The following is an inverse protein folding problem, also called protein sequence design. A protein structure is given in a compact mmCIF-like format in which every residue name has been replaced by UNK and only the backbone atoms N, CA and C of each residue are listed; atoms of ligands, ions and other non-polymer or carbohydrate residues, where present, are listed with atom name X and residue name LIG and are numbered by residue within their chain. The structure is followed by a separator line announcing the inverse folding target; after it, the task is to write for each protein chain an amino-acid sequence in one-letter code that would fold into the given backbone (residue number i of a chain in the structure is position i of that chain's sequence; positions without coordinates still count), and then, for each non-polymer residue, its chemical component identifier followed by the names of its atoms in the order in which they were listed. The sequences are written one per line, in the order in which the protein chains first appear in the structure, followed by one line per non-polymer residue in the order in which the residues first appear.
data_IF_212728577863
#
_entry.id   IF_212728577863
#
_cell.length_a   1.000
_cell.length_b   1.000
_cell.length_c   1.000
_cell.angle_alpha   90.00
_cell.angle_beta   90.00
_cell.angle_gamma   90.00
#
_symmetry.space_group_name_H-M   'P 1'
#
loop_
_entity.id
_entity.type
_entity.pdbx_description
1 polymer ?
#
# COMPACT_ATOMS: atom_id res chain seq x y z
N UNK A 1 -28.83 -4.48 1.72
CA UNK A 1 -28.23 -2.87 1.90
C UNK A 1 -26.75 -2.92 1.77
N UNK A 2 -26.14 -3.13 2.74
CA UNK A 2 -23.95 -3.71 2.64
C UNK A 2 -23.70 -3.86 1.72
N UNK A 3 -24.29 -5.13 1.38
CA UNK A 3 -23.94 -6.14 -0.06
C UNK A 3 -24.15 -5.47 -1.28
N UNK A 4 -25.11 -4.54 -1.07
CA UNK A 4 -25.70 -4.13 -2.60
C UNK A 4 -24.78 -2.55 -2.84
N UNK A 5 -24.68 -2.07 -1.49
CA UNK A 5 -23.28 -1.24 -1.57
C UNK A 5 -22.39 -1.30 -2.27
N UNK A 6 -21.65 -1.97 -1.68
CA UNK A 6 -20.70 -2.79 -2.38
C UNK A 6 -20.56 -3.46 -3.74
N UNK A 7 -21.69 -3.80 -3.79
CA UNK A 7 -21.93 -4.63 -5.25
C UNK A 7 -21.58 -3.19 -6.11
N UNK A 8 -22.41 -1.97 -5.71
CA UNK A 8 -22.55 -0.96 -6.52
C UNK A 8 -21.19 -0.23 -6.86
N UNK A 9 -20.76 -0.47 -5.67
CA UNK A 9 -19.05 0.52 -5.81
C UNK A 9 -18.23 -0.48 -6.54
N UNK A 10 -18.18 -1.80 -6.66
CA UNK A 10 -17.40 -2.48 -7.56
C UNK A 10 -17.80 -2.25 -9.38
N UNK A 11 -19.18 -2.14 -9.11
CA UNK A 11 -19.70 -2.43 -10.85
C UNK A 11 -19.57 -0.71 -11.07
N UNK A 12 -19.82 0.11 -10.25
CA UNK A 12 -20.22 1.53 -11.06
C UNK A 12 -19.26 2.52 -11.05
N UNK A 13 -18.15 2.18 -9.63
CA UNK A 13 -16.97 2.85 -9.32
C UNK A 13 -15.78 2.20 -9.40
N UNK A 14 -15.95 0.80 -10.03
CA UNK A 14 -14.29 0.20 -10.41
C UNK A 14 -12.84 -0.10 -9.02
N UNK A 15 -13.81 0.05 -8.04
CA UNK A 15 -12.76 0.28 -6.72
C UNK A 15 -12.42 -1.22 -6.35
N UNK A 16 -10.78 -1.15 -5.83
CA UNK A 16 -10.56 -2.38 -5.32
C UNK A 16 -10.98 -2.73 -4.41
N UNK A 17 -10.73 -4.47 -4.24
CA UNK A 17 -10.51 -5.20 -3.32
C UNK A 17 -10.35 -4.84 -1.80
N UNK A 18 -8.95 -4.10 -1.76
CA UNK A 18 -8.64 -3.34 -0.59
C UNK A 18 -9.39 -2.38 0.02
N UNK A 19 -10.13 -1.40 -1.10
CA UNK A 19 -11.43 -0.35 -0.58
C UNK A 19 -12.24 -1.38 -0.53
N UNK A 20 -13.27 -2.00 -1.06
CA UNK A 20 -13.76 -2.07 -0.83
C UNK A 20 -14.27 -3.23 0.71
N UNK A 21 -13.17 -4.08 0.83
CA UNK A 21 -12.88 -4.12 2.38
C UNK A 21 -12.67 -3.47 3.72
N UNK A 22 -12.02 -2.36 3.17
CA UNK A 22 -11.87 -1.31 4.30
C UNK A 22 -13.24 -0.35 4.26
N UNK A 23 -14.25 -0.16 3.66
CA UNK A 23 -15.58 0.01 3.26
C UNK A 23 -16.26 -0.50 3.99
N UNK A 24 -16.34 -2.13 3.31
CA UNK A 24 -17.18 -3.36 4.17
C UNK A 24 -16.96 -3.07 6.33
N UNK A 25 -15.60 -2.82 6.75
CA UNK A 25 -15.14 -2.87 7.99
C UNK A 25 -15.30 -2.10 8.41
N UNK A 26 -15.64 -0.74 7.75
CA UNK A 26 -16.09 0.95 8.79
C UNK A 26 -17.47 0.96 8.52
N UNK A 27 -18.25 0.75 7.40
CA UNK A 27 -19.83 0.32 7.94
C UNK A 27 -20.20 -0.60 9.01
N UNK A 28 -19.64 -1.65 8.38
CA UNK A 28 -20.20 -2.73 9.73
C UNK A 28 -20.12 -2.65 11.40
N UNK A 29 -18.91 -1.52 11.41
CA UNK A 29 -18.96 -0.93 12.81
C UNK A 29 -19.84 0.47 13.00
N UNK A 30 -20.08 0.68 11.80
CA UNK A 30 -21.10 2.00 12.32
C UNK A 30 -22.90 1.32 12.13
N UNK A 31 -23.12 0.49 11.75
CA UNK A 31 -24.04 -0.43 11.80
C UNK A 31 -24.32 -1.24 13.10
N UNK A 32 -23.26 -1.58 13.58
CA UNK A 32 -23.11 -2.38 14.86
C UNK A 32 -23.31 -1.38 16.01
N UNK A 33 -22.82 -0.03 15.89
CA UNK A 33 -23.41 1.48 16.57
C UNK A 33 -24.45 1.26 16.91
N UNK A 34 -25.06 1.54 15.66
CA UNK A 34 -26.52 1.78 15.52
C UNK A 34 -27.59 0.79 16.60
N UNK A 35 -27.18 -0.48 15.85
CA UNK A 35 -28.02 -1.54 16.96
C UNK A 35 -27.41 -1.24 18.58
N UNK A 36 -26.35 -0.90 19.07
CA UNK A 36 -26.22 -0.71 20.34
C UNK A 36 -27.10 0.05 21.20
N UNK A 37 -27.33 1.67 20.08
CA UNK A 37 -28.12 2.95 20.05
C UNK A 37 -29.71 2.42 20.44
N UNK A 38 -30.29 0.98 19.24
CA UNK A 38 -31.27 0.62 19.29
C UNK A 38 -32.37 1.29 18.21
N UNK A 39 -30.92 1.68 16.87
CA UNK A 39 -31.46 2.07 16.13
C UNK A 39 -31.71 0.89 14.95
N UNK A 40 -32.98 0.85 14.26
CA UNK A 40 -32.89 -0.21 13.71
C UNK A 40 -33.51 0.17 12.13
N UNK A 41 -33.70 0.87 12.30
CA UNK A 41 -33.87 1.58 10.79
C UNK A 41 -32.82 2.86 10.20
N UNK A 42 -32.48 2.36 9.02
CA UNK A 42 -31.65 3.38 8.96
C UNK A 42 -31.99 5.17 8.34
N UNK A 43 -33.07 5.10 8.36
CA UNK A 43 -33.97 6.55 7.37
C UNK A 43 -33.96 7.50 9.27
N UNK A 44 -34.05 6.80 10.56
CA UNK A 44 -33.93 7.53 11.78
C UNK A 44 -32.71 7.94 12.06
N UNK A 45 -31.59 7.50 10.95
CA UNK A 45 -30.14 8.31 10.63
C UNK A 45 -29.88 9.57 10.80
N UNK A 46 -29.40 10.37 11.39
CA UNK A 46 -29.37 11.59 12.07
C UNK A 46 -27.90 12.21 11.82
N UNK A 47 -27.47 13.71 11.85
CA UNK A 47 -26.12 14.03 11.73
C UNK A 47 -25.73 13.23 13.21
N UNK A 48 -26.49 13.57 14.12
CA UNK A 48 -25.79 13.58 16.17
C UNK A 48 -25.48 11.91 16.07
N UNK A 49 -26.56 10.86 15.12
CA UNK A 49 -26.13 9.40 15.47
C UNK A 49 -24.76 9.29 14.77
N UNK A 50 -24.39 9.96 13.54
CA UNK A 50 -23.11 10.29 13.13
C UNK A 50 -21.83 10.56 13.80
N UNK A 51 -22.21 11.75 14.22
CA UNK A 51 -20.97 12.42 15.50
C UNK A 51 -20.95 11.16 16.26
N UNK A 52 -21.84 10.86 17.43
CA UNK A 52 -21.70 9.83 18.18
C UNK A 52 -20.81 8.59 17.80
N UNK A 53 -20.81 8.10 16.53
CA UNK A 53 -20.44 6.80 15.84
C UNK A 53 -19.10 7.28 15.79
N UNK A 54 -18.66 8.26 15.09
CA UNK A 54 -17.59 8.92 15.06
C UNK A 54 -16.19 9.57 16.29
N UNK A 55 -17.38 10.56 17.61
CA UNK A 55 -16.76 10.23 18.22
C UNK A 55 -16.09 8.78 19.13
N UNK A 56 -17.24 8.23 19.15
CA UNK A 56 -16.92 6.57 20.06
C UNK A 56 -15.62 6.11 19.05
N UNK A 57 -15.64 5.80 17.76
CA UNK A 57 -14.05 5.89 17.61
C UNK A 57 -13.01 5.99 17.92
N UNK A 58 -13.14 7.79 18.25
CA UNK A 58 -12.18 8.82 18.84
C UNK A 58 -11.61 8.18 19.75
N UNK A 59 -12.55 7.82 20.88
CA UNK A 59 -12.46 7.66 22.31
C UNK A 59 -11.74 5.77 22.35
N UNK A 60 -11.94 5.46 21.40
CA UNK A 60 -10.97 4.15 21.53
C UNK A 60 -9.87 3.97 20.14
N UNK A 61 -9.23 5.16 20.41
CA UNK A 61 -7.78 5.64 20.29
C UNK A 61 -7.71 5.08 18.38
N UNK A 62 -8.79 5.47 17.91
CA UNK A 62 -8.20 4.99 16.07
C UNK A 62 -7.73 6.45 15.58
N UNK A 63 -6.94 6.49 14.82
CA UNK A 63 -6.07 7.73 14.32
C UNK A 63 -6.82 8.68 13.36
N UNK A 64 -6.53 9.89 13.60
CA UNK A 64 -7.21 10.96 12.69
C UNK A 64 -7.37 10.35 11.34
N UNK A 65 -6.31 10.14 10.19
CA UNK A 65 -6.66 9.25 9.03
C UNK A 65 -7.66 7.94 9.24
N UNK A 66 -7.72 7.18 10.16
CA UNK A 66 -8.96 6.31 10.23
C UNK A 66 -10.28 6.88 10.45
N UNK A 67 -10.62 7.76 11.22
CA UNK A 67 -11.56 8.71 11.33
C UNK A 67 -12.09 9.47 10.15
N UNK A 68 -10.91 9.72 9.46
CA UNK A 68 -11.24 10.55 8.11
C UNK A 68 -11.79 9.37 7.23
N UNK A 69 -11.22 8.73 7.05
CA UNK A 69 -12.02 7.34 5.79
C UNK A 69 -13.38 6.99 6.26
N UNK A 70 -13.38 6.60 7.82
CA UNK A 70 -14.80 6.27 8.00
C UNK A 70 -15.57 7.48 7.45
N UNK A 71 -15.55 8.44 7.77
CA UNK A 71 -16.59 9.88 7.41
C UNK A 71 -16.79 9.53 5.67
N UNK A 72 -15.45 9.37 4.87
CA UNK A 72 -15.66 9.53 3.47
C UNK A 72 -16.32 7.90 3.29
N UNK A 73 -16.63 6.82 3.92
CA UNK A 73 -17.32 5.68 3.84
C UNK A 73 -18.97 6.30 4.10
N UNK A 74 -19.32 6.88 5.02
CA UNK A 74 -20.56 7.20 5.46
C UNK A 74 -21.17 8.02 4.84
N UNK A 75 -20.33 9.08 4.02
CA UNK A 75 -20.67 9.61 2.49
C UNK A 75 -21.11 8.81 1.42
N UNK A 76 -20.04 8.54 1.68
CA UNK A 76 -20.59 7.62 0.22
C UNK A 76 -21.68 6.45 0.07
N UNK A 77 -21.80 6.15 1.52
CA UNK A 77 -22.69 5.33 1.59
C UNK A 77 -24.24 5.91 1.40
N UNK A 78 -24.15 6.97 2.64
CA UNK A 78 -25.61 7.52 2.49
C UNK A 78 -25.97 8.33 1.26
N UNK A 79 -25.52 9.11 0.73
CA UNK A 79 -25.07 9.22 -0.76
C UNK A 79 -25.90 7.89 -1.61
N UNK A 80 -25.32 7.02 -1.78
CA UNK A 80 -25.71 5.86 -2.61
C UNK A 80 -27.26 5.52 -1.95
N UNK A 81 -27.18 5.49 -0.70
CA UNK A 81 -29.32 5.41 0.12
C UNK A 81 -30.03 6.33 -0.59
N UNK A 82 -29.53 7.52 -1.00
CA UNK A 82 -30.24 8.77 -1.82
C UNK A 82 -30.40 8.12 -3.14
N UNK A 83 -29.62 7.88 -3.86
CA UNK A 83 -29.41 7.65 -5.32
C UNK A 83 -30.85 6.41 -5.21
N UNK A 84 -30.96 5.15 -4.26
CA UNK A 84 -31.28 4.17 -4.43
C UNK A 84 -33.07 5.01 -4.44
N UNK A 85 -33.28 6.07 -3.52
CA UNK A 85 -34.74 6.39 -3.11
C UNK A 85 -34.59 6.15 -1.71
N UNK A 86 -33.94 4.89 -1.44
CA UNK A 86 -34.01 4.81 0.20
C UNK A 86 -34.22 6.15 1.02
N UNK A 87 -33.68 6.83 1.42
CA UNK A 87 -33.45 8.06 1.75
C UNK A 87 -33.65 9.80 0.97
N UNK A 88 -34.48 10.55 1.73
CA UNK A 88 -34.62 11.90 0.89
C UNK A 88 -33.46 12.48 0.79
N UNK A 89 -32.07 12.68 1.90
CA UNK A 89 -30.96 13.59 2.49
C UNK A 89 -30.20 12.94 2.62
N UNK A 90 -28.79 13.07 2.75
CA UNK A 90 -27.89 12.41 2.58
C UNK A 90 -27.33 13.29 4.27
N UNK A 91 -27.45 12.67 5.43
CA UNK A 91 -27.30 12.87 6.61
C UNK A 91 -25.62 13.22 6.67
N UNK A 92 -25.11 12.70 6.33
CA UNK A 92 -23.68 12.77 6.42
C UNK A 92 -22.89 13.70 5.83
N UNK A 93 -23.79 14.36 5.11
CA UNK A 93 -23.35 15.70 3.71
C UNK A 93 -22.85 17.21 4.86
N UNK A 94 -22.78 17.29 5.58
CA UNK A 94 -22.44 18.20 6.24
C UNK A 94 -21.33 17.69 7.61
N UNK A 95 -21.15 16.32 7.20
CA UNK A 95 -19.97 16.48 8.36
C UNK A 95 -18.53 17.04 8.33
N UNK A 96 -18.50 17.22 9.36
CA UNK A 96 -16.90 18.37 9.49
C UNK A 96 -15.72 17.62 9.16
N UNK A 97 -15.07 17.47 7.66
CA UNK A 97 -13.90 16.45 7.87
C UNK A 97 -12.86 17.53 8.82
N UNK A 98 -12.18 15.84 9.88
CA UNK A 98 -11.11 16.35 10.69
C UNK A 98 -10.12 17.05 10.07
N UNK A 99 -9.41 17.99 10.62
CA UNK A 99 -8.39 18.85 9.78
C UNK A 99 -7.11 18.20 10.11
N UNK A 100 -6.93 17.51 9.10
CA UNK A 100 -5.67 16.63 8.78
C UNK A 100 -4.45 17.47 8.89
N UNK A 101 -3.52 17.40 9.90
CA UNK A 101 -2.48 17.70 9.81
C UNK A 101 -1.55 17.61 8.87
N UNK A 102 -1.28 18.41 8.02
CA UNK A 102 -0.42 17.61 6.95
C UNK A 102 1.36 18.16 7.11
N UNK A 103 1.63 17.03 7.84
CA UNK A 103 3.26 17.21 8.08
C UNK A 103 3.87 16.61 6.99
N UNK A 104 4.91 17.62 6.63
CA UNK A 104 6.16 17.48 5.46
C UNK A 104 6.18 16.25 5.25
N UNK A 105 5.87 15.77 3.70
CA UNK A 105 6.62 14.20 3.70
C UNK A 105 7.93 14.13 4.29
N UNK A 106 8.43 12.71 5.42
CA UNK A 106 9.74 12.88 5.48
C UNK A 106 10.52 12.05 4.03
N UNK A 107 11.69 12.67 3.71
CA UNK A 107 12.68 12.14 2.93
C UNK A 107 13.68 11.34 3.15
N UNK A 108 14.08 10.18 3.05
CA UNK A 108 15.52 9.81 3.35
C UNK A 108 16.41 10.59 2.67
N UNK A 109 17.69 10.96 3.09
CA UNK A 109 18.62 11.08 2.23
C UNK A 109 19.35 9.96 1.35
N UNK A 110 20.10 10.66 0.46
CA UNK A 110 20.92 9.67 -0.54
C UNK A 110 21.65 9.07 0.44
N UNK A 111 22.56 9.70 1.58
CA UNK A 111 23.39 8.42 2.24
C UNK A 111 22.34 8.15 2.99
N UNK A 112 21.19 8.10 3.87
CA UNK A 112 20.49 7.31 4.27
C UNK A 112 19.88 6.23 3.70
N UNK A 113 19.72 6.34 2.25
CA UNK A 113 19.55 5.17 0.90
C UNK A 113 20.84 4.21 1.21
N UNK A 114 21.59 4.85 0.77
CA UNK A 114 22.91 4.18 0.63
C UNK A 114 23.27 3.04 1.81
N UNK A 115 23.14 3.84 3.32
CA UNK A 115 23.26 2.72 4.80
C UNK A 115 22.61 1.69 4.45
N UNK A 116 20.94 2.36 4.33
CA UNK A 116 19.92 1.04 4.37
C UNK A 116 20.16 -0.36 2.79
N UNK A 117 20.78 0.31 1.85
CA UNK A 117 21.15 -0.87 1.12
C UNK A 117 22.20 -1.91 1.54
N UNK A 118 23.21 -1.47 2.28
CA UNK A 118 24.33 -2.31 2.76
C UNK A 118 24.06 -2.81 3.80
N UNK A 119 22.79 -2.56 4.40
CA UNK A 119 22.29 -3.27 5.77
C UNK A 119 22.20 -5.11 5.21
N UNK A 120 21.71 -5.48 4.30
CA UNK A 120 21.38 -6.95 3.76
C UNK A 120 22.73 -8.10 4.28
N UNK A 121 22.67 -8.84 5.05
CA UNK A 121 24.10 -9.76 4.91
C UNK A 121 24.09 -10.60 3.72
N UNK A 122 25.16 -9.82 2.75
CA UNK A 122 25.70 -10.55 1.70
C UNK A 122 26.09 -12.08 1.92
N UNK A 123 26.36 -12.44 2.70
CA UNK A 123 26.98 -14.05 3.17
C UNK A 123 25.82 -15.01 3.04
N UNK A 124 24.19 -14.56 2.95
CA UNK A 124 23.53 -15.06 3.29
C UNK A 124 22.51 -15.19 2.02
N UNK A 125 21.80 -16.20 1.88
CA UNK A 125 21.15 -16.48 0.46
C UNK A 125 19.86 -15.46 0.67
N UNK A 126 19.62 -15.21 2.36
CA UNK A 126 18.10 -14.04 2.03
C UNK A 126 19.03 -13.00 1.99
N UNK A 127 19.92 -12.49 2.46
CA UNK A 127 20.54 -11.13 2.46
C UNK A 127 20.62 -10.62 1.24
N UNK A 128 21.43 -11.61 0.03
CA UNK A 128 21.60 -11.02 -1.39
C UNK A 128 20.10 -10.47 -1.99
N UNK A 129 19.43 -11.88 -1.71
CA UNK A 129 17.59 -11.45 -2.83
C UNK A 129 17.21 -10.54 -1.75
N UNK A 130 17.57 -9.75 -0.24
CA UNK A 130 16.87 -8.68 -0.02
C UNK A 130 17.47 -7.36 -0.49
N UNK A 131 18.80 -7.55 -0.63
CA UNK A 131 19.90 -6.22 -1.34
C UNK A 131 19.44 -5.96 -2.69
N UNK A 132 19.23 -7.16 -3.63
CA UNK A 132 18.62 -7.30 -5.09
C UNK A 132 17.17 -6.69 -4.64
N UNK A 133 16.23 -7.13 -3.79
CA UNK A 133 14.71 -6.60 -3.58
C UNK A 133 14.25 -4.80 -3.53
N UNK A 134 15.74 -4.62 -2.77
CA UNK A 134 16.01 -2.97 -1.92
C UNK A 134 16.39 -2.14 -3.02
N UNK A 135 17.36 -2.70 -3.84
CA UNK A 135 17.91 -2.00 -4.95
C UNK A 135 17.18 -1.54 -6.55
N UNK A 136 15.99 -3.03 -6.35
CA UNK A 136 14.92 -2.64 -7.97
C UNK A 136 13.70 -1.54 -7.06
N UNK A 137 13.16 -1.96 -5.85
CA UNK A 137 12.45 -0.82 -5.42
C UNK A 137 12.78 0.98 -5.47
N UNK A 138 14.16 0.90 -5.14
CA UNK A 138 14.80 2.11 -4.86
C UNK A 138 14.64 2.55 -6.41
N UNK A 139 15.43 1.98 -7.46
CA UNK A 139 15.79 2.32 -8.67
C UNK A 139 14.40 2.33 -9.53
N UNK A 140 13.21 1.65 -9.05
CA UNK A 140 12.12 1.65 -9.62
C UNK A 140 10.93 2.75 -9.23
N UNK A 141 10.95 2.63 -8.19
CA UNK A 141 9.83 3.35 -6.88
C UNK A 141 8.72 2.51 -7.50
N UNK A 142 8.56 1.43 -7.31
CA UNK A 142 7.44 0.66 -7.51
C UNK A 142 6.68 0.07 -6.01
N UNK A 143 5.47 0.04 -6.26
CA UNK A 143 4.94 -0.30 -4.81
C UNK A 143 5.55 -1.97 -4.66
N UNK A 144 5.47 -2.29 -3.20
CA UNK A 144 6.06 -3.72 -2.85
C UNK A 144 4.82 -4.38 -3.15
N UNK A 145 3.73 -4.30 -3.33
CA UNK A 145 2.49 -5.48 -3.93
C UNK A 145 3.21 -5.59 -5.30
N UNK A 146 3.72 -4.74 -6.31
CA UNK A 146 4.41 -5.00 -7.83
C UNK A 146 5.47 -5.91 -7.31
N UNK A 147 7.02 -5.41 -6.28
CA UNK A 147 7.59 -6.18 -5.97
C UNK A 147 7.91 -7.19 -6.14
N UNK A 148 6.55 -7.55 -4.45
CA UNK A 148 7.00 -9.33 -4.19
C UNK A 148 5.98 -9.68 -5.12
N UNK A 149 4.63 -9.63 -6.32
CA UNK A 149 4.65 -10.18 -7.41
C UNK A 149 4.94 -10.34 -8.68
N UNK A 150 6.32 -9.54 -8.40
CA UNK A 150 7.14 -9.36 -9.99
C UNK A 150 7.18 -10.70 -10.32
N UNK A 151 6.59 -11.17 -11.93
CA UNK A 151 7.33 -12.16 -12.11
C UNK A 151 8.36 -11.86 -13.17
N UNK A 152 9.67 -13.07 -12.96
CA UNK A 152 10.58 -13.31 -13.62
C UNK A 152 10.67 -12.55 -15.34
N UNK A 153 9.44 -13.33 -16.01
CA UNK A 153 9.56 -12.66 -17.58
C UNK A 153 9.25 -11.34 -17.75
N UNK A 154 9.37 -10.31 -16.83
CA UNK A 154 8.69 -9.36 -16.95
C UNK A 154 9.76 -8.53 -16.75
N UNK A 155 11.47 -8.93 -16.05
CA UNK A 155 11.99 -8.26 -16.14
C UNK A 155 13.41 -8.59 -17.25
N UNK A 156 13.39 -7.88 -18.27
CA UNK A 156 14.83 -7.84 -19.06
C UNK A 156 15.78 -7.07 -18.63
N UNK A 157 16.72 -7.77 -18.23
CA UNK A 157 18.01 -7.37 -17.49
C UNK A 157 19.01 -6.92 -18.49
N UNK A 158 19.26 -7.51 -19.64
CA UNK A 158 19.95 -7.21 -21.05
C UNK A 158 19.25 -5.66 -21.54
N UNK A 159 17.60 -5.10 -22.02
CA UNK A 159 17.26 -4.38 -22.43
C UNK A 159 17.50 -3.45 -20.74
N UNK A 160 17.66 -3.54 -19.80
CA UNK A 160 17.12 -2.56 -18.69
C UNK A 160 16.15 -2.47 -18.01
N UNK A 161 15.53 -3.01 -18.48
CA UNK A 161 13.86 -2.50 -18.12
C UNK A 161 12.83 -3.85 -17.04
N UNK A 162 11.76 -3.05 -16.33
CA UNK A 162 11.12 -4.27 -16.03
C UNK A 162 9.35 -3.59 -16.17
N UNK A 163 8.50 -4.83 -16.59
CA UNK A 163 7.58 -4.74 -17.13
C UNK A 163 6.35 -4.54 -15.70
N UNK A 164 5.59 -3.33 -15.43
CA UNK A 164 5.10 -3.40 -14.29
C UNK A 164 3.45 -2.87 -14.46
N UNK A 165 2.43 -4.17 -14.08
CA UNK A 165 1.47 -3.85 -13.80
C UNK A 165 0.68 -3.19 -12.65
N UNK A 166 0.17 -2.10 -13.01
CA UNK A 166 -0.52 -0.75 -11.55
C UNK A 166 -1.79 -1.19 -11.77
N UNK A 167 -2.62 -0.32 -11.02
CA UNK A 167 -3.96 -0.53 -10.94
C UNK A 167 -4.65 -0.09 -12.10
N UNK A 168 -6.18 -1.53 -11.84
CA UNK A 168 -6.71 -1.47 -13.47
C UNK A 168 -5.81 -2.55 -14.34
N UNK A 169 -4.86 -2.91 -14.28
CA UNK A 169 -4.34 -3.78 -15.16
C UNK A 169 -3.64 -3.04 -16.18
N UNK A 170 -3.07 -1.86 -16.09
CA UNK A 170 -2.81 -1.04 -16.73
C UNK A 170 -0.81 -1.30 -16.06
N UNK A 171 -0.23 -1.47 -17.63
CA UNK A 171 1.27 -1.59 -17.69
C UNK A 171 2.05 -0.52 -17.76
N UNK A 172 2.93 -0.73 -17.40
CA UNK A 172 4.28 0.58 -17.57
C UNK A 172 5.64 0.01 -17.52
N UNK A 173 6.60 0.19 -18.52
CA UNK A 173 7.80 0.12 -18.62
C UNK A 173 8.15 0.66 -17.60
N UNK A 174 9.52 0.43 -16.92
CA UNK A 174 10.17 1.19 -15.59
C UNK A 174 11.45 0.71 -16.28
N UNK A 175 12.59 1.73 -16.48
CA UNK A 175 13.98 0.90 -16.33
C UNK A 175 14.67 1.06 -15.13
N UNK A 176 15.90 0.09 -14.92
CA UNK A 176 16.50 -0.36 -14.38
C UNK A 176 17.64 -0.08 -14.25
N UNK A 177 18.06 0.90 -13.15
CA UNK A 177 19.52 1.24 -12.96
C UNK A 177 20.55 0.16 -13.40
N UNK A 178 21.80 0.59 -13.14
CA UNK A 178 22.99 -0.46 -13.33
C UNK A 178 23.18 -0.83 -12.16
N UNK A 179 22.98 -0.59 -10.96
CA UNK A 179 23.03 -1.28 -10.03
C UNK A 179 22.01 -2.17 -9.19
N UNK A 180 20.87 -1.95 -9.84
CA UNK A 180 19.62 -3.04 -9.87
C UNK A 180 19.34 -4.41 -10.62
N UNK A 181 20.32 -3.87 -12.03
CA UNK A 181 20.52 -5.16 -12.95
C UNK A 181 21.59 -5.61 -12.10
N UNK A 182 22.71 -4.99 -11.59
CA UNK A 182 23.62 -6.00 -11.12
C UNK A 182 23.61 -6.81 -10.11
N UNK A 183 22.45 -6.43 -9.13
CA UNK A 183 22.18 -7.22 -7.91
C UNK A 183 21.14 -8.33 -8.20
N UNK A 184 19.99 -7.49 -9.22
CA UNK A 184 19.62 -8.90 -9.74
C UNK A 184 20.17 -10.02 -10.25
N UNK A 185 20.99 -9.70 -11.16
CA UNK A 185 21.98 -10.27 -12.03
C UNK A 185 22.60 -11.37 -10.87
N UNK A 186 23.03 -11.17 -10.20
CA UNK A 186 24.16 -11.80 -8.91
C UNK A 186 22.59 -12.76 -7.88
N UNK A 187 21.38 -12.61 -7.64
CA UNK A 187 20.05 -12.86 -7.15
C UNK A 187 20.15 -14.33 -7.88
N UNK A 188 19.71 -14.05 -9.17
CA UNK A 188 19.33 -14.96 -10.05
C UNK A 188 20.49 -16.13 -10.29
N UNK A 189 21.90 -15.75 -10.70
CA UNK A 189 22.60 -16.98 -10.88
C UNK A 189 23.02 -17.24 -10.02
N UNK A 190 23.34 -16.85 -8.50
CA UNK A 190 24.12 -17.53 -7.58
C UNK A 190 23.27 -18.10 -6.20
N UNK A 191 22.36 -17.26 -6.22
CA UNK A 191 21.27 -17.46 -5.01
C UNK A 191 19.47 -17.81 -5.34
N UNK A 192 18.87 -17.49 -6.28
CA UNK A 192 17.24 -17.69 -6.18
C UNK A 192 17.31 -19.12 -6.17
N UNK A 193 18.33 -20.14 -7.61
CA UNK A 193 18.01 -21.73 -7.88
C UNK A 193 18.36 -22.08 -6.16
N UNK A 194 18.73 -21.83 -5.06
CA UNK A 194 19.35 -22.71 -3.73
C UNK A 194 17.94 -22.14 -2.60
N UNK A 195 17.21 -20.94 -3.07
CA UNK A 195 16.27 -21.00 -2.33
C UNK A 195 14.88 -21.57 -2.88
N UNK A 196 14.70 -21.85 -4.32
CA UNK A 196 13.91 -22.94 -5.10
C UNK A 196 13.78 -24.11 -4.41
N UNK A 197 14.63 -24.69 -4.06
CA UNK A 197 15.06 -26.44 -3.41
C UNK A 197 14.34 -27.67 -4.52
N UNK A 198 14.65 -27.19 -5.58
CA UNK A 198 14.27 -27.91 -6.98
C UNK A 198 12.31 -27.44 -7.40
N UNK A 199 12.30 -26.27 -6.46
CA UNK A 199 10.23 -26.00 -6.76
C UNK A 199 10.41 -25.40 -8.02
N UNK A 200 9.32 -24.83 -8.77
CA UNK A 200 9.58 -23.99 -9.59
C UNK A 200 8.38 -22.70 -9.09
N UNK A 201 8.72 -21.75 -9.02
CA UNK A 201 7.95 -20.33 -9.14
C UNK A 201 8.37 -19.17 -10.26
N UNK A 202 7.12 -18.94 -10.69
CA UNK A 202 7.27 -18.04 -11.67
C UNK A 202 7.60 -16.39 -11.28
N UNK A 203 7.32 -16.36 -9.95
CA UNK A 203 8.14 -14.75 -9.00
C UNK A 203 9.42 -15.05 -9.37
N UNK A 204 9.39 -13.25 -9.69
CA UNK A 204 11.29 -13.19 -9.70
C UNK A 204 11.80 -13.20 -8.17
N UNK A 205 11.33 -12.55 -7.04
CA UNK A 205 11.29 -12.85 -5.60
C UNK A 205 11.29 -13.87 -4.91
N UNK A 206 11.45 -15.29 -4.71
CA UNK A 206 11.32 -16.13 -3.88
C UNK A 206 11.46 -15.63 -2.33
N UNK A 207 11.08 -16.76 -1.12
CA UNK A 207 11.33 -16.80 0.10
C UNK A 207 12.05 -18.15 0.43
N UNK A 208 12.15 -18.40 1.98
CA UNK A 208 12.95 -19.75 2.25
C UNK A 208 12.62 -20.94 1.65
N UNK A 209 11.44 -21.27 1.34
CA UNK A 209 10.69 -22.31 1.06
C UNK A 209 10.50 -22.13 -0.69
N UNK A 210 11.24 -21.55 -1.23
CA UNK A 210 10.51 -21.47 -2.94
C UNK A 210 9.52 -20.75 -2.87
N UNK A 211 8.35 -20.32 -1.68
CA UNK A 211 7.24 -19.52 -2.28
C UNK A 211 7.13 -18.26 -2.19
N UNK A 212 6.02 -17.36 -2.77
CA UNK A 212 6.21 -15.81 -2.77
C UNK A 212 6.09 -15.38 -1.62
N UNK A 213 6.62 -14.19 -1.55
CA UNK A 213 6.71 -13.69 -0.45
C UNK A 213 5.46 -12.53 0.21
N UNK A 214 5.38 -12.47 1.41
CA UNK A 214 4.34 -11.37 1.99
C UNK A 214 4.60 -10.38 1.98
N UNK A 215 3.90 -9.39 1.80
CA UNK A 215 3.77 -7.58 2.13
C UNK A 215 4.64 -7.19 3.31
N UNK A 216 3.60 -8.10 4.08
CA UNK A 216 4.26 -8.06 5.55
C UNK A 216 5.94 -8.12 5.87
N UNK A 217 6.21 -9.41 5.41
CA UNK A 217 7.42 -9.74 5.63
C UNK A 217 8.49 -8.97 4.58
N UNK A 218 8.43 -8.48 3.85
CA UNK A 218 9.33 -7.35 3.43
C UNK A 218 9.11 -6.07 4.43
N UNK A 219 8.18 -5.11 4.74
CA UNK A 219 7.81 -4.52 5.51
C UNK A 219 8.74 -4.71 6.60
N UNK A 220 8.61 -5.66 7.53
CA UNK A 220 9.18 -5.85 8.69
C UNK A 220 10.80 -5.82 8.65
N UNK A 221 11.23 -6.45 6.93
CA UNK A 221 12.87 -6.34 7.25
C UNK A 221 13.24 -5.09 6.54
N UNK A 222 12.47 -4.11 6.01
CA UNK A 222 13.01 -3.24 5.56
C UNK A 222 12.77 -1.90 7.14
N UNK A 223 12.27 -2.45 8.12
CA UNK A 223 12.18 -1.88 9.07
C UNK A 223 13.46 -2.10 9.93
N UNK A 224 13.55 -3.47 9.93
CA UNK A 224 15.28 -4.06 10.89
C UNK A 224 16.01 -3.63 10.23
N UNK A 225 16.26 -3.77 8.79
CA UNK A 225 17.56 -2.55 8.03
C UNK A 225 17.56 -1.16 8.40
N UNK A 226 16.19 -0.35 8.28
CA UNK A 226 16.33 0.93 8.98
C UNK A 226 16.92 1.22 10.53
N UNK A 227 16.35 0.35 11.18
CA UNK A 227 16.91 -0.11 12.65
C UNK A 227 18.29 -0.14 12.66
N UNK A 228 19.12 -1.13 11.70
CA UNK A 228 20.45 -1.22 11.97
C UNK A 228 20.98 -0.22 11.19
N UNK A 229 20.54 0.77 10.31
CA UNK A 229 21.20 1.38 9.56
C UNK A 229 21.64 3.02 10.50
N UNK A 230 20.73 3.04 11.55
CA UNK A 230 20.85 3.91 12.61
C UNK A 230 19.92 4.97 11.95
N UNK A 231 18.58 4.48 11.22
CA UNK A 231 18.12 5.90 10.68
C UNK A 231 16.29 5.88 11.26
N UNK A 232 16.33 7.11 11.71
CA UNK A 232 15.58 7.39 12.85
C UNK A 232 14.25 7.64 12.31
N UNK A 233 13.80 7.71 11.09
CA UNK A 233 12.68 8.11 10.67
C UNK A 233 11.80 6.87 9.98
N UNK A 234 10.76 7.24 10.31
CA UNK A 234 9.61 5.72 10.40
C UNK A 234 9.69 4.86 8.90
N UNK A 235 10.67 3.76 9.12
CA UNK A 235 10.80 2.98 7.84
C UNK A 235 9.35 2.46 7.37
N UNK A 236 8.98 2.85 6.03
CA UNK A 236 8.19 2.32 5.52
C UNK A 236 8.63 2.04 3.83
N UNK A 237 7.75 1.70 3.35
CA UNK A 237 7.93 1.23 1.75
C UNK A 237 7.61 2.76 0.91
N UNK A 238 6.53 3.58 1.55
CA UNK A 238 6.23 4.28 1.01
C UNK A 238 7.19 5.75 1.45
N UNK A 239 8.14 5.24 2.27
CA UNK A 239 9.12 6.30 2.94
C UNK A 239 10.12 6.45 1.44
N UNK A 240 10.42 5.39 1.12
CA UNK A 240 11.62 5.07 0.28
C UNK A 240 11.33 4.91 -1.07
N UNK A 241 9.92 4.69 -1.56
CA UNK A 241 9.36 5.02 -2.95
C UNK A 241 9.72 6.47 -3.24
N UNK A 242 8.84 7.25 -2.09
CA UNK A 242 9.03 9.36 -1.99
C UNK A 242 10.19 9.52 -1.64
N UNK A 243 11.12 9.21 -1.50
CA UNK A 243 12.38 9.22 -1.70
C UNK A 243 13.42 9.07 -3.13
N UNK A 244 12.62 7.88 -3.48
CA UNK A 244 13.33 7.94 -5.04
C UNK A 244 12.95 8.75 -5.70
N UNK A 245 11.25 9.21 -6.03
CA UNK A 245 10.75 10.58 -6.14
C UNK A 245 11.26 11.50 -6.89
N UNK A 246 11.95 12.10 -4.98
CA UNK A 246 12.13 13.17 -4.92
C UNK A 246 13.62 13.23 -5.19
N UNK A 247 14.04 12.35 -5.21
CA UNK A 247 15.77 12.06 -5.24
C UNK A 247 16.43 12.22 -7.05
N UNK A 248 14.81 11.74 -8.05
CA UNK A 248 15.19 11.54 -9.59
C UNK A 248 14.27 13.21 -10.04
N UNK A 249 13.29 14.11 -8.73
CA UNK A 249 13.15 15.34 -9.43
C UNK A 249 14.55 16.15 -9.17
N UNK A 250 15.28 16.17 -8.13
CA UNK A 250 16.46 16.55 -7.68
C UNK A 250 17.49 16.67 -8.82
N UNK A 251 17.73 15.28 -9.79
CA UNK A 251 18.19 15.42 -10.71
C UNK A 251 18.06 15.44 -12.34
N UNK A 252 16.74 16.23 -11.97
CA UNK A 252 16.23 16.96 -13.39
C UNK A 252 15.14 16.29 -14.20
N UNK A 253 14.25 15.09 -13.30
CA UNK A 253 13.64 14.21 -14.07
C UNK A 253 12.23 15.32 -14.41
N UNK A 254 11.63 14.89 -15.27
CA UNK A 254 10.13 15.28 -15.37
C UNK A 254 8.97 14.23 -14.37
N UNK A 255 8.47 15.29 -13.81
CA UNK A 255 7.23 14.09 -13.13
C UNK A 255 5.97 13.59 -14.36
N UNK A 256 6.29 13.83 -15.44
CA UNK A 256 5.23 13.34 -16.51
C UNK A 256 5.83 12.36 -17.54
N UNK A 257 6.72 11.72 -16.87
CA UNK A 257 7.40 10.83 -17.36
C UNK A 257 7.03 9.52 -17.16
#
# INVERSE_FOLDING_TARGET
MLDQFLHYLTVERGLSDNTLEAYRHDLGRFLNHLREKGIQDISEVDKVNLRSFLLSLRRQGLSTRTLARNQVALRTFFRFLVFEGILEANPAEELDSPKMVKTLPEILTPKEVEQLLEQPDLKTPLGTRDRAMLEILYATGMRVSELVRLPLNQVNLEAGYALIYGKGSKERVVPLGSEAIQWVSLYLQAVRGSLLEGKENSLLFVGRSGKGMSRQWFWKSLKDYGRKAGIKKRMTPHLLRHSFASHLLERGADLRS
#
